data_IF_572230547769
#
_entry.id   IF_572230547769
#
_cell.length_a   1.000
_cell.length_b   1.000
_cell.length_c   1.000
_cell.angle_alpha   90.00
_cell.angle_beta   90.00
_cell.angle_gamma   90.00
#
_symmetry.space_group_name_H-M   'P 1'
#
loop_
_entity.id
_entity.type
_entity.pdbx_description
1 polymer ?
#
# COMPACT_ATOMS: atom_id res chain seq x y z
N UNK A 1 30.41 -6.58 -25.37
CA UNK A 1 29.65 -6.61 -24.33
C UNK A 1 28.91 -5.92 -23.21
N UNK A 2 30.01 -4.91 -22.59
CA UNK A 2 30.31 -3.92 -21.75
C UNK A 2 29.79 -2.45 -22.70
N UNK A 3 29.09 -2.52 -23.74
CA UNK A 3 28.86 -1.13 -24.92
C UNK A 3 27.85 -1.10 -24.71
N UNK A 4 26.55 -2.21 -24.83
CA UNK A 4 25.53 -2.45 -24.74
C UNK A 4 24.95 -1.79 -23.43
N UNK A 5 25.31 -2.04 -22.06
CA UNK A 5 24.87 -1.80 -21.04
C UNK A 5 24.93 -0.29 -20.74
N UNK A 6 25.82 0.24 -21.11
CA UNK A 6 25.85 1.80 -21.13
C UNK A 6 24.87 2.03 -21.87
N UNK A 7 24.79 1.84 -22.76
CA UNK A 7 24.18 2.59 -23.57
C UNK A 7 21.93 2.37 -23.06
N UNK A 8 22.02 1.39 -22.57
CA UNK A 8 20.58 0.53 -21.66
C UNK A 8 20.40 1.45 -20.41
N UNK A 9 21.62 1.71 -20.03
CA UNK A 9 21.34 2.83 -18.59
C UNK A 9 21.14 4.16 -19.32
N UNK A 10 21.84 4.71 -20.03
CA UNK A 10 21.31 6.06 -20.64
C UNK A 10 19.64 6.22 -20.86
N UNK A 11 19.40 5.21 -22.16
CA UNK A 11 17.70 5.10 -22.23
C UNK A 11 17.15 5.25 -20.96
N UNK A 12 17.23 4.20 -20.21
CA UNK A 12 16.39 4.26 -18.55
C UNK A 12 16.54 5.44 -17.81
N UNK A 13 17.67 6.00 -17.76
CA UNK A 13 17.77 7.43 -17.10
C UNK A 13 16.94 8.02 -17.93
N UNK A 14 16.47 8.45 -19.67
CA UNK A 14 15.79 9.31 -19.61
C UNK A 14 14.83 8.75 -20.02
N UNK A 15 13.83 7.40 -20.12
CA UNK A 15 12.97 7.11 -19.62
C UNK A 15 12.02 7.81 -18.27
N UNK A 16 13.25 6.91 -17.19
CA UNK A 16 12.94 7.97 -15.72
C UNK A 16 12.62 9.64 -15.86
N UNK A 17 12.97 10.47 -16.67
CA UNK A 17 12.60 11.69 -16.74
C UNK A 17 11.79 12.03 -17.20
N UNK A 18 10.78 10.76 -17.68
CA UNK A 18 9.43 11.33 -18.37
C UNK A 18 8.63 10.76 -17.98
N UNK A 19 8.44 10.00 -16.66
CA UNK A 19 7.68 9.46 -14.72
C UNK A 19 7.33 10.84 -14.57
N UNK A 20 6.09 11.16 -14.72
CA UNK A 20 5.76 12.19 -14.08
C UNK A 20 5.09 11.82 -12.47
N UNK A 21 6.21 12.49 -11.70
CA UNK A 21 5.95 11.72 -10.15
C UNK A 21 4.78 12.74 -9.87
N UNK A 22 4.08 12.28 -8.58
CA UNK A 22 2.66 12.92 -8.52
C UNK A 22 3.22 13.98 -7.42
N UNK A 23 2.33 15.31 -7.40
CA UNK A 23 2.38 15.96 -6.37
C UNK A 23 2.69 16.01 -5.00
N UNK A 24 2.98 16.65 -3.76
CA UNK A 24 3.61 16.09 -2.87
C UNK A 24 2.22 16.34 -2.05
N UNK A 25 1.14 16.84 -2.73
CA UNK A 25 -0.37 17.08 -2.23
C UNK A 25 -1.33 15.72 -2.76
N UNK A 26 -1.05 15.01 -3.93
CA UNK A 26 -1.46 14.33 -4.36
C UNK A 26 -1.33 12.66 -3.85
N UNK A 27 0.24 12.82 -3.35
CA UNK A 27 0.67 11.43 -2.63
C UNK A 27 0.31 11.89 -0.76
N UNK A 28 0.09 12.80 -0.91
CA UNK A 28 -0.58 13.33 0.72
C UNK A 28 -1.94 12.77 0.64
N UNK A 29 -2.47 13.16 0.03
CA UNK A 29 -4.28 13.14 -0.03
C UNK A 29 -4.02 11.48 -0.24
N UNK A 30 -3.54 10.95 -1.26
CA UNK A 30 -3.39 8.99 -1.65
C UNK A 30 -3.74 8.18 -0.12
N UNK A 31 -2.31 9.00 0.47
CA UNK A 31 -1.91 7.89 1.37
C UNK A 31 -3.19 8.33 2.69
N UNK A 32 -3.50 9.74 2.95
CA UNK A 32 -4.60 9.73 3.76
C UNK A 32 -6.19 8.89 3.57
N UNK A 33 -6.66 8.67 2.41
CA UNK A 33 -7.29 7.96 2.13
C UNK A 33 -7.26 6.19 2.62
N UNK A 34 -6.02 5.79 2.32
CA UNK A 34 -5.63 4.39 1.98
C UNK A 34 -5.68 3.89 4.05
N UNK A 35 -4.93 5.55 4.73
CA UNK A 35 -4.82 5.17 6.40
C UNK A 35 -6.09 4.92 6.69
N UNK A 36 -7.45 6.14 6.25
CA UNK A 36 -8.74 5.77 7.05
C UNK A 36 -9.48 4.60 6.24
N UNK A 37 -9.20 3.91 4.85
CA UNK A 37 -9.64 2.41 4.92
C UNK A 37 -8.87 1.52 5.65
N UNK A 38 -7.67 1.44 5.80
CA UNK A 38 -7.14 0.74 6.35
C UNK A 38 -7.34 0.77 8.04
N UNK A 39 -7.76 1.76 8.49
CA UNK A 39 -8.06 1.74 10.17
C UNK A 39 -9.72 1.53 10.00
N UNK A 40 -10.74 1.92 9.61
CA UNK A 40 -12.29 0.93 8.92
C UNK A 40 -11.89 -0.39 9.02
N UNK A 41 -10.80 -0.76 7.93
CA UNK A 41 -10.94 -2.89 8.19
C UNK A 41 -10.28 -3.18 9.17
N UNK A 42 -8.83 -2.39 9.82
CA UNK A 42 -8.58 -2.99 11.23
C UNK A 42 -9.75 -3.36 12.29
N UNK A 43 -10.43 -1.97 12.10
CA UNK A 43 -11.67 -1.84 13.42
C UNK A 43 -12.87 -3.20 13.11
N UNK A 44 -13.09 -2.80 11.73
CA UNK A 44 -14.39 -4.46 11.78
C UNK A 44 -13.85 -5.78 11.72
N UNK A 45 -12.77 -5.79 11.21
CA UNK A 45 -12.24 -7.59 11.87
C UNK A 45 -12.03 -7.46 13.19
N UNK A 46 -11.54 -6.91 13.99
CA UNK A 46 -11.58 -6.47 15.62
C UNK A 46 -12.03 -6.46 16.03
N UNK A 47 -13.73 -6.14 15.74
CA UNK A 47 -14.93 -6.28 16.06
C UNK A 47 -15.81 -8.22 15.78
N UNK A 48 -15.07 -8.73 14.47
CA UNK A 48 -15.50 -9.76 13.94
C UNK A 48 -14.73 -10.85 14.87
N UNK A 49 -13.64 -10.60 15.23
CA UNK A 49 -12.99 -11.32 15.96
C UNK A 49 -13.59 -11.17 17.74
N UNK A 50 -14.44 -10.20 18.07
CA UNK A 50 -14.51 -10.11 19.39
C UNK A 50 -15.68 -11.45 19.53
N UNK A 51 -16.55 -11.12 18.36
CA UNK A 51 -17.46 -11.86 18.07
C UNK A 51 -16.88 -13.14 18.50
N UNK A 52 -16.62 -13.68 17.46
CA UNK A 52 -15.90 -14.93 17.50
C UNK A 52 -15.39 -15.65 18.77
N UNK A 53 -14.33 -14.61 19.03
CA UNK A 53 -14.23 -15.53 20.45
C UNK A 53 -15.34 -15.60 21.92
N UNK A 54 -16.20 -14.53 21.66
CA UNK A 54 -16.97 -14.40 23.15
C UNK A 54 -18.10 -16.20 22.69
N UNK A 55 -18.26 -16.23 21.31
CA UNK A 55 -19.06 -17.01 20.93
C UNK A 55 -18.49 -18.36 21.26
N UNK A 56 -16.88 -18.50 20.75
CA UNK A 56 -16.41 -19.50 21.25
C UNK A 56 -15.91 -19.95 22.74
N UNK A 57 -16.13 -18.92 23.49
CA UNK A 57 -16.15 -19.02 25.37
C UNK A 57 -17.29 -19.53 25.43
N UNK A 58 -18.36 -18.72 25.30
CA UNK A 58 -20.05 -19.95 25.38
C UNK A 58 -20.22 -21.21 25.10
N UNK A 59 -19.63 -21.72 23.77
CA UNK A 59 -19.43 -23.30 23.66
C UNK A 59 -18.30 -24.38 24.16
N UNK A 60 -17.23 -23.65 24.41
CA UNK A 60 -16.00 -24.13 25.40
C UNK A 60 -16.68 -24.56 26.66
N UNK A 61 -17.06 -23.31 27.31
CA UNK A 61 -17.44 -23.86 28.55
C UNK A 61 -19.20 -23.74 29.16
#
# INVERSE_FOLDING_TARGET
MFGRISTLLGEVRSEMLKVTWPTRDELTNSTTVVLTVSIALALFIWVADLILSFVMDRILN
#
